data_IF_309264406392
#
_entry.id   IF_309264406392
#
_cell.length_a   1.000
_cell.length_b   1.000
_cell.length_c   1.000
_cell.angle_alpha   90.00
_cell.angle_beta   90.00
_cell.angle_gamma   90.00
#
_symmetry.space_group_name_H-M   'P 1'
#
loop_
_entity.id
_entity.type
_entity.pdbx_description
1 polymer ?
#
# COMPACT_ATOMS: atom_id res chain seq x y z
N UNK A 1 -26.53 -0.43 -9.72
CA UNK A 1 -27.26 0.61 -9.78
C UNK A 1 -27.37 1.01 -8.06
N UNK A 2 -26.90 1.54 -7.47
CA UNK A 2 -27.07 1.87 -6.13
C UNK A 2 -28.29 1.91 -5.41
N UNK A 3 -29.49 2.88 -5.85
CA UNK A 3 -30.89 3.18 -5.68
C UNK A 3 -31.25 1.92 -6.05
N UNK A 4 -30.98 1.29 -7.29
CA UNK A 4 -32.03 0.60 -7.55
C UNK A 4 -32.02 -0.90 -6.61
N UNK A 5 -30.76 -1.49 -6.33
CA UNK A 5 -30.26 -2.33 -5.74
C UNK A 5 -30.97 -2.67 -4.09
N UNK A 6 -30.98 -0.72 -3.61
CA UNK A 6 -31.19 -0.68 -2.14
C UNK A 6 -33.02 -0.87 -2.03
N UNK A 7 -33.80 -0.65 -3.22
CA UNK A 7 -34.87 -0.41 -3.51
C UNK A 7 -35.32 0.92 -3.32
N UNK A 8 -34.04 2.14 -3.12
CA UNK A 8 -34.87 3.56 -2.66
C UNK A 8 -35.14 3.87 -3.82
N UNK A 9 -36.67 4.66 -4.11
CA UNK A 9 -37.12 5.99 -5.25
C UNK A 9 -36.24 7.45 -4.61
N UNK A 10 -36.13 7.97 -5.20
CA UNK A 10 -34.98 9.38 -4.91
C UNK A 10 -35.29 10.05 -6.20
N UNK A 11 -35.36 11.39 -6.26
CA UNK A 11 -35.75 12.47 -7.11
C UNK A 11 -34.12 12.92 -7.19
N UNK A 12 -33.54 12.98 -8.04
CA UNK A 12 -31.88 13.32 -8.24
C UNK A 12 -31.90 14.42 -8.91
N UNK A 13 -31.10 15.53 -7.91
CA UNK A 13 -30.64 16.81 -8.59
C UNK A 13 -29.09 16.75 -8.41
N UNK A 14 -28.46 16.99 -9.43
CA UNK A 14 -27.04 17.15 -10.05
C UNK A 14 -27.03 19.04 -9.70
N UNK A 15 -25.97 19.21 -9.13
CA UNK A 15 -24.91 20.78 -8.44
C UNK A 15 -23.60 20.47 -8.59
N UNK A 16 -23.59 21.91 -9.62
CA UNK A 16 -21.83 21.40 -9.47
C UNK A 16 -21.30 22.49 -8.08
N UNK A 17 -21.05 21.66 -7.44
CA UNK A 17 -19.79 22.24 -6.08
C UNK A 17 -20.63 22.60 -5.21
N UNK A 18 -19.65 22.74 -3.04
CA UNK A 18 -20.60 22.85 -2.95
C UNK A 18 -21.93 22.02 -2.24
N UNK A 19 -22.03 20.68 -2.28
CA UNK A 19 -22.95 19.95 -2.55
C UNK A 19 -23.30 19.90 -0.68
N UNK A 20 -22.49 20.22 -0.18
CA UNK A 20 -22.43 19.75 1.22
C UNK A 20 -23.84 21.01 1.98
N UNK A 21 -23.98 21.84 1.02
CA UNK A 21 -24.46 23.13 1.82
C UNK A 21 -25.91 22.68 1.47
N UNK A 22 -26.24 21.80 0.54
CA UNK A 22 -27.68 21.25 -0.19
C UNK A 22 -28.74 21.04 1.02
N UNK A 23 -28.70 20.16 1.69
CA UNK A 23 -29.05 19.61 2.86
C UNK A 23 -29.56 20.70 4.43
N UNK A 24 -28.49 21.68 4.13
CA UNK A 24 -28.33 22.53 5.12
C UNK A 24 -29.55 23.90 4.91
N UNK A 25 -29.76 24.11 3.61
CA UNK A 25 -30.68 25.12 2.62
C UNK A 25 -31.85 24.04 2.66
N UNK A 26 -32.24 23.14 2.83
CA UNK A 26 -33.48 22.38 2.78
C UNK A 26 -33.55 21.70 1.18
N UNK A 27 -32.64 21.86 0.16
CA UNK A 27 -32.45 21.64 -1.56
C UNK A 27 -32.70 20.08 -1.90
N UNK A 28 -31.80 19.50 -0.50
CA UNK A 28 -31.70 17.89 -0.17
C UNK A 28 -32.08 17.33 1.00
N UNK A 29 -32.46 15.59 1.31
CA UNK A 29 -32.41 15.12 2.73
C UNK A 29 -31.16 14.67 2.51
N UNK A 30 -30.14 14.39 1.48
CA UNK A 30 -29.32 13.55 1.57
C UNK A 30 -28.01 14.21 0.12
N UNK A 31 -27.04 13.57 0.51
CA UNK A 31 -25.93 13.79 -0.56
C UNK A 31 -25.33 13.16 -1.43
N UNK A 32 -25.00 12.76 -1.85
CA UNK A 32 -23.50 11.88 -2.57
C UNK A 32 -22.16 12.58 -3.21
N UNK A 33 -21.45 12.26 -2.38
CA UNK A 33 -19.78 12.59 -2.82
C UNK A 33 -18.73 12.16 -2.56
N UNK A 34 -17.75 12.84 -3.29
CA UNK A 34 -16.29 11.85 -2.76
C UNK A 34 -16.05 12.16 -1.43
N UNK A 35 -15.59 11.27 -0.67
CA UNK A 35 -14.81 11.26 0.76
C UNK A 35 -13.94 10.56 0.88
N UNK A 36 -12.46 11.62 1.39
CA UNK A 36 -11.45 11.11 1.73
C UNK A 36 -10.87 10.99 2.94
N UNK A 37 -10.74 12.26 3.98
CA UNK A 37 -11.24 11.71 5.41
C UNK A 37 -12.09 12.17 6.01
N UNK A 38 -13.02 12.53 5.23
CA UNK A 38 -14.54 12.92 6.37
C UNK A 38 -14.35 14.28 6.93
N UNK A 39 -13.14 14.90 6.93
CA UNK A 39 -13.18 16.37 7.40
C UNK A 39 -14.22 17.18 6.63
N UNK A 40 -14.30 17.49 5.61
CA UNK A 40 -15.40 18.32 4.83
C UNK A 40 -17.12 18.21 5.41
N UNK A 41 -17.18 16.95 5.41
CA UNK A 41 -18.72 16.63 6.11
C UNK A 41 -18.76 16.93 7.47
N UNK A 42 -18.43 16.66 8.02
CA UNK A 42 -18.02 16.83 9.56
C UNK A 42 -18.59 18.34 9.72
N UNK A 43 -17.50 19.13 8.84
CA UNK A 43 -17.52 21.06 8.93
C UNK A 43 -19.13 21.38 8.88
N UNK A 44 -19.68 20.30 8.09
CA UNK A 44 -21.25 20.73 7.51
C UNK A 44 -22.11 20.25 8.22
N UNK A 45 -21.49 19.31 9.68
CA UNK A 45 -22.99 19.00 10.52
C UNK A 45 -23.03 17.25 9.36
N UNK A 46 -22.63 17.05 8.64
CA UNK A 46 -22.79 15.67 7.51
C UNK A 46 -22.19 14.63 8.52
N UNK A 47 -22.94 13.40 8.26
CA UNK A 47 -21.66 12.07 8.71
C UNK A 47 -22.02 11.18 7.56
N UNK A 48 -21.32 10.12 7.42
CA UNK A 48 -21.17 8.89 5.95
C UNK A 48 -21.88 8.41 6.73
N UNK A 49 -23.18 7.69 5.73
CA UNK A 49 -24.32 6.62 6.06
C UNK A 49 -23.87 5.79 5.30
N UNK A 50 -23.52 5.26 3.84
CA UNK A 50 -23.49 4.21 3.05
C UNK A 50 -21.94 4.09 2.54
N UNK A 51 -21.71 3.59 1.79
CA UNK A 51 -20.34 3.61 1.29
C UNK A 51 -21.31 3.34 -0.52
N UNK A 52 -21.31 4.00 -1.28
CA UNK A 52 -21.69 3.49 -2.64
C UNK A 52 -20.43 2.88 -3.46
N UNK A 53 -19.27 3.46 -3.45
CA UNK A 53 -18.33 2.85 -4.26
C UNK A 53 -16.86 3.28 -3.45
N UNK A 54 -16.22 2.54 -3.51
CA UNK A 54 -14.41 3.45 -3.58
C UNK A 54 -13.71 3.39 -4.26
N UNK A 55 -13.12 4.34 -4.59
CA UNK A 55 -12.26 5.24 -5.69
C UNK A 55 -11.14 4.84 -5.70
N UNK A 56 -10.08 4.70 -6.70
CA UNK A 56 -8.86 4.21 -6.53
C UNK A 56 -8.20 4.95 -7.68
N UNK A 57 -7.28 5.15 -7.92
CA UNK A 57 -6.66 5.88 -9.10
C UNK A 57 -6.19 4.54 -9.79
N UNK A 58 -6.31 4.50 -11.07
CA UNK A 58 -6.81 3.20 -12.28
C UNK A 58 -5.86 3.66 -13.68
N UNK A 59 -5.01 2.92 -14.22
CA UNK A 59 -4.25 2.60 -15.43
C UNK A 59 -5.64 2.13 -16.53
N UNK A 60 -6.01 2.79 -17.23
CA UNK A 60 -6.91 2.40 -18.42
C UNK A 60 -6.23 2.57 -19.91
N UNK A 61 -6.38 1.52 -20.35
CA UNK A 61 -5.81 1.33 -22.09
C UNK A 61 -7.35 0.59 -22.94
N UNK A 62 -7.79 1.51 -24.16
CA UNK A 62 -8.47 0.58 -24.97
C UNK A 62 -8.27 -0.77 -25.63
N UNK A 63 -8.55 -1.40 -25.70
CA UNK A 63 -8.38 -2.94 -26.30
C UNK A 63 -8.05 -2.55 -27.48
N UNK A 64 -6.83 -3.64 -27.93
CA UNK A 64 -6.51 -4.24 -29.23
C UNK A 64 -5.93 -2.68 -29.79
N UNK A 65 -4.55 -2.06 -28.84
CA UNK A 65 -3.25 -1.25 -29.26
C UNK A 65 -2.52 -2.12 -30.58
N UNK A 66 -2.29 -1.08 -31.12
CA UNK A 66 -0.79 -1.83 -32.03
C UNK A 66 0.14 -1.99 -31.39
N UNK A 67 0.74 -2.52 -32.02
CA UNK A 67 2.30 -3.45 -31.44
C UNK A 67 3.30 -2.33 -30.38
N UNK A 68 3.66 -1.45 -31.71
CA UNK A 68 4.12 -0.18 -31.08
C UNK A 68 3.77 0.62 -29.23
N UNK A 69 2.39 0.52 -29.37
CA UNK A 69 1.58 1.17 -28.24
C UNK A 69 1.78 0.03 -27.23
N UNK A 70 0.96 -1.27 -27.71
CA UNK A 70 1.30 -2.03 -26.46
C UNK A 70 2.33 -2.41 -25.53
N UNK A 71 3.95 -2.07 -26.24
CA UNK A 71 5.11 -2.02 -25.67
C UNK A 71 5.32 -1.21 -24.54
N UNK A 72 4.92 -0.07 -25.36
CA UNK A 72 5.20 1.20 -24.61
C UNK A 72 4.15 1.04 -23.52
N UNK A 73 3.41 0.17 -23.14
CA UNK A 73 1.47 0.03 -22.01
C UNK A 73 2.81 -1.08 -21.27
N UNK A 74 3.03 -2.00 -22.02
CA UNK A 74 4.21 -3.25 -20.96
C UNK A 74 5.11 -2.41 -20.08
N UNK A 75 5.95 -1.75 -20.96
CA UNK A 75 6.73 -1.12 -19.88
C UNK A 75 6.34 -0.05 -18.88
N UNK A 76 5.55 0.68 -19.22
CA UNK A 76 4.96 1.59 -18.14
C UNK A 76 4.30 0.86 -16.54
N UNK A 77 3.28 -0.13 -17.22
CA UNK A 77 2.89 -1.14 -16.20
C UNK A 77 3.90 -1.80 -15.42
N UNK A 78 5.16 -2.32 -16.16
CA UNK A 78 6.45 -2.77 -15.24
C UNK A 78 7.04 -1.98 -14.25
N UNK A 79 6.71 -0.46 -14.59
CA UNK A 79 7.45 0.50 -14.09
C UNK A 79 6.88 1.00 -12.69
N UNK A 80 5.47 0.99 -13.36
CA UNK A 80 4.19 0.92 -12.14
C UNK A 80 4.05 0.62 -10.99
N UNK A 81 4.61 -0.76 -11.14
CA UNK A 81 4.39 -2.30 -10.43
C UNK A 81 5.93 -2.21 -9.46
N UNK A 82 6.68 -1.93 -10.22
CA UNK A 82 8.32 -1.54 -10.16
C UNK A 82 8.22 -0.84 -8.77
N UNK A 83 7.46 0.01 -8.97
CA UNK A 83 7.38 1.31 -7.42
C UNK A 83 6.16 0.62 -6.26
N UNK A 84 5.36 0.01 -6.72
CA UNK A 84 4.23 -0.10 -5.76
C UNK A 84 4.40 -1.11 -5.07
N UNK A 85 5.53 -2.54 -6.00
CA UNK A 85 6.30 -3.23 -5.06
C UNK A 85 7.26 -3.01 -3.85
N UNK A 86 7.59 -1.77 -4.40
CA UNK A 86 8.48 -1.00 -3.32
C UNK A 86 8.17 -0.39 -2.14
N UNK A 87 6.89 0.23 -2.28
CA UNK A 87 6.33 0.77 -1.29
C UNK A 87 5.91 -0.21 -0.23
N UNK A 88 5.47 -1.43 -0.47
CA UNK A 88 5.06 -2.21 0.45
C UNK A 88 6.14 -3.02 0.76
N UNK A 89 7.23 -2.69 0.96
CA UNK A 89 8.43 -3.60 1.05
C UNK A 89 9.76 -2.54 2.09
N UNK A 90 10.30 -3.23 2.91
CA UNK A 90 12.06 -2.98 3.82
C UNK A 90 12.81 -3.28 3.28
N UNK A 91 14.01 -2.44 2.92
CA UNK A 91 15.30 -3.37 3.04
C UNK A 91 15.86 -3.95 4.55
N UNK A 92 16.48 -4.33 5.26
CA UNK A 92 16.60 -4.40 6.37
C UNK A 92 17.90 -5.09 6.35
N UNK A 93 18.58 -4.68 7.64
CA UNK A 93 20.63 -5.29 7.51
C UNK A 93 20.19 -4.88 9.28
N UNK A 94 21.15 -6.18 9.40
CA UNK A 94 21.16 -6.40 10.79
C UNK A 94 22.27 -7.05 11.43
N UNK A 95 23.56 -7.29 12.10
CA UNK A 95 24.07 -7.88 12.58
C UNK A 95 23.52 -9.30 13.07
N UNK A 96 24.44 -10.10 13.31
CA UNK A 96 23.86 -11.48 13.54
C UNK A 96 24.78 -12.58 14.38
N UNK A 97 25.13 -13.21 15.37
CA UNK A 97 25.77 -14.59 15.59
C UNK A 97 25.88 -15.28 14.69
N UNK A 98 26.86 -15.80 14.92
CA UNK A 98 26.96 -16.84 13.49
C UNK A 98 26.07 -18.36 13.57
N UNK A 99 26.20 -18.73 14.59
CA UNK A 99 24.96 -19.74 15.31
C UNK A 99 23.87 -19.63 15.36
N UNK A 100 23.58 -18.09 15.18
CA UNK A 100 21.94 -18.14 14.74
C UNK A 100 21.23 -17.68 13.26
N UNK A 101 22.01 -18.02 12.53
CA UNK A 101 21.76 -17.65 11.09
C UNK A 101 21.33 -18.54 10.48
N UNK A 102 20.76 -19.49 10.89
CA UNK A 102 19.89 -20.40 10.22
C UNK A 102 18.46 -20.26 10.91
N UNK A 103 18.21 -20.03 11.64
CA UNK A 103 16.89 -19.33 12.33
C UNK A 103 16.69 -17.94 11.75
N UNK A 104 17.52 -16.90 11.94
CA UNK A 104 17.59 -15.83 11.21
C UNK A 104 16.95 -15.89 9.84
N UNK A 105 17.97 -16.66 9.21
CA UNK A 105 17.53 -17.39 7.11
C UNK A 105 16.16 -17.29 7.72
N UNK A 106 15.83 -18.52 8.03
CA UNK A 106 13.99 -18.73 8.65
C UNK A 106 13.45 -17.90 8.53
N UNK A 107 13.50 -16.72 9.70
CA UNK A 107 12.52 -15.70 9.59
C UNK A 107 12.87 -14.52 8.40
N UNK A 108 13.36 -14.36 8.01
CA UNK A 108 13.52 -13.44 6.51
C UNK A 108 14.17 -13.41 5.35
N UNK A 109 13.17 -14.91 4.46
CA UNK A 109 13.82 -15.41 3.49
C UNK A 109 14.41 -14.53 2.42
N UNK A 110 13.76 -13.48 2.23
CA UNK A 110 14.18 -12.52 1.61
C UNK A 110 13.19 -12.83 0.46
N UNK A 111 13.84 -12.04 -1.13
CA UNK A 111 13.12 -12.27 -2.60
C UNK A 111 13.36 -13.51 -2.86
N UNK A 112 14.91 -14.21 -2.43
CA UNK A 112 15.65 -15.08 -3.11
C UNK A 112 16.45 -16.09 -2.09
N UNK A 113 17.27 -15.25 -1.33
CA UNK A 113 17.97 -15.59 -0.41
C UNK A 113 18.32 -14.35 0.53
N UNK A 114 18.53 -14.87 1.68
CA UNK A 114 19.48 -13.60 2.63
C UNK A 114 20.78 -13.20 1.92
N UNK A 115 21.58 -11.79 2.01
CA UNK A 115 22.71 -12.09 1.44
C UNK A 115 23.31 -11.93 3.26
N UNK A 116 24.63 -12.90 3.32
CA UNK A 116 25.28 -12.87 4.81
C UNK A 116 26.59 -12.82 4.23
N UNK A 117 27.23 -11.57 5.22
CA UNK A 117 28.49 -10.65 4.40
C UNK A 117 29.30 -11.16 6.22
N UNK A 118 30.37 -11.68 6.04
CA UNK A 118 31.18 -11.59 7.60
C UNK A 118 31.75 -10.63 8.11
N UNK A 119 31.57 -9.90 9.23
CA UNK A 119 31.94 -9.01 9.88
C UNK A 119 33.73 -9.13 10.20
N UNK A 120 33.60 -7.78 10.58
CA UNK A 120 35.52 -7.42 10.98
C UNK A 120 35.36 -8.37 12.34
N UNK A 121 34.28 -8.48 13.14
CA UNK A 121 34.51 -9.23 14.83
C UNK A 121 33.82 -10.70 14.02
N UNK A 122 35.05 -11.01 14.92
CA UNK A 122 34.70 -12.80 14.76
C UNK A 122 34.08 -13.53 15.17
N UNK A 123 32.82 -14.28 15.01
CA UNK A 123 31.80 -15.10 15.18
C UNK A 123 30.44 -14.11 14.68
N UNK A 124 30.55 -13.38 13.98
CA UNK A 124 29.46 -12.32 13.38
C UNK A 124 29.44 -12.13 11.99
N UNK A 125 28.33 -12.50 11.37
CA UNK A 125 27.62 -11.93 10.17
C UNK A 125 26.91 -10.71 10.52
N UNK A 126 26.70 -9.67 9.11
CA UNK A 126 25.87 -9.03 8.58
C UNK A 126 25.32 -9.51 7.63
N UNK A 127 23.44 -9.66 8.16
CA UNK A 127 22.52 -9.98 7.06
C UNK A 127 21.55 -9.30 6.66
N UNK A 128 21.29 -9.29 5.42
CA UNK A 128 20.40 -8.32 4.49
C UNK A 128 19.36 -8.33 4.25
N UNK A 129 18.56 -8.58 4.24
CA UNK A 129 16.99 -9.05 3.56
C UNK A 129 16.02 -7.87 2.87
N UNK A 130 14.61 -8.37 2.45
CA UNK A 130 14.13 -7.66 1.94
C UNK A 130 12.59 -8.02 2.86
N UNK A 131 12.12 -7.33 3.87
CA UNK A 131 10.60 -8.45 4.32
C UNK A 131 9.62 -7.16 4.07
N UNK A 132 8.41 -7.71 4.08
CA UNK A 132 6.80 -6.79 3.60
C UNK A 132 6.66 -5.90 5.21
N UNK A 133 6.11 -4.88 4.96
CA UNK A 133 5.94 -3.78 6.23
C UNK A 133 4.52 -4.09 6.40
N UNK A 134 3.43 -4.95 6.29
CA UNK A 134 2.54 -5.97 7.13
C UNK A 134 3.35 -6.06 8.08
N UNK A 135 4.27 -7.06 7.93
CA UNK A 135 4.82 -7.84 8.51
C UNK A 135 6.11 -7.54 10.14
N UNK A 136 6.01 -6.20 9.30
CA UNK A 136 7.43 -5.46 9.82
C UNK A 136 7.91 -5.80 11.39
N UNK A 137 6.94 -5.43 12.05
CA UNK A 137 6.75 -5.60 14.01
C UNK A 137 7.47 -6.99 14.61
N UNK A 138 6.24 -7.63 13.76
CA UNK A 138 6.17 -9.28 14.15
C UNK A 138 7.93 -10.06 13.74
N UNK A 139 8.50 -9.48 12.72
CA UNK A 139 9.88 -9.86 11.67
C UNK A 139 10.74 -9.24 12.47
N UNK A 140 10.98 -7.98 13.68
CA UNK A 140 11.70 -7.55 14.13
C UNK A 140 12.00 -7.89 15.61
N UNK A 141 10.72 -8.17 16.25
CA UNK A 141 10.66 -8.54 17.56
C UNK A 141 11.17 -10.67 17.60
N UNK A 142 10.95 -11.09 16.51
CA UNK A 142 11.83 -12.71 15.80
C UNK A 142 13.13 -12.71 15.95
N UNK A 143 13.56 -11.64 15.01
CA UNK A 143 15.16 -11.06 14.83
C UNK A 143 16.09 -11.05 16.19
N UNK A 144 15.00 -10.05 16.93
CA UNK A 144 16.09 -9.51 18.33
C UNK A 144 15.56 -11.22 19.08
N UNK A 145 14.78 -11.75 19.31
CA UNK A 145 14.64 -13.03 20.02
C UNK A 145 15.79 -14.47 19.37
N UNK A 146 16.02 -13.95 18.38
CA UNK A 146 17.16 -14.74 17.82
C UNK A 146 18.51 -14.14 17.73
N UNK A 147 18.83 -13.43 18.44
CA UNK A 147 20.07 -12.82 18.65
C UNK A 147 20.52 -11.82 17.95
N UNK A 148 19.61 -10.78 16.93
CA UNK A 148 20.16 -10.10 15.75
C UNK A 148 20.15 -8.89 16.46
N UNK A 149 21.15 -7.67 16.47
CA UNK A 149 21.71 -6.68 16.26
C UNK A 149 21.67 -5.51 15.41
N UNK A 150 22.00 -4.54 15.96
CA UNK A 150 22.62 -3.22 14.88
C UNK A 150 21.52 -3.03 13.50
N UNK A 151 19.98 -3.25 14.10
CA UNK A 151 19.07 -3.10 13.15
C UNK A 151 18.41 -1.83 12.38
N UNK A 152 18.78 -1.75 10.98
CA UNK A 152 18.63 -1.16 10.46
C UNK A 152 17.36 -0.97 9.35
N UNK A 153 16.79 -0.19 8.85
CA UNK A 153 15.74 -0.20 8.18
C UNK A 153 15.77 1.12 7.22
N UNK A 154 15.58 0.48 5.73
CA UNK A 154 15.71 1.75 4.13
C UNK A 154 14.44 1.33 4.07
N UNK A 155 14.04 2.63 3.03
CA UNK A 155 12.97 2.16 2.46
C UNK A 155 13.63 1.91 0.85
N UNK A 156 12.65 1.00 0.42
CA UNK A 156 13.29 0.84 -1.78
C UNK A 156 12.44 1.63 -2.25
N UNK A 157 13.15 1.81 -3.00
CA UNK A 157 12.53 3.26 -4.44
C UNK A 157 11.45 2.67 -5.05
N UNK A 158 12.54 1.82 -5.65
CA UNK A 158 11.72 0.58 -6.75
C UNK A 158 12.77 -0.81 -7.35
N UNK A 159 11.25 -2.00 -6.62
CA UNK A 159 11.90 -3.68 -7.01
C UNK A 159 11.85 -3.71 -8.56
N UNK A 160 12.76 -4.25 -9.04
CA UNK A 160 12.66 -4.93 -10.35
C UNK A 160 13.20 -6.38 -10.13
N UNK A 161 11.88 -7.18 -10.37
CA UNK A 161 12.16 -8.65 -10.71
C UNK A 161 11.10 -9.13 -11.48
#
# INVERSE_FOLDING_TARGET
NFLDEKNIQADIHEILGSVEIAPSIGLSGAIFDIVSTGSTLLSNGLKEVEVVLKSEAVLVSRGGLEAEKQEILDKLVFRLNSVMKARTNRYVLLNAPNDSLDKIISIIPGMKSPTVVPLAEEGWSAVHSVISEDRFWEVIDELKDAGAQGLLVIPIEKMVS
#
